data_IF_880100211477
#
_entry.id   IF_880100211477
#
_cell.length_a   1.000
_cell.length_b   1.000
_cell.length_c   1.000
_cell.angle_alpha   90.00
_cell.angle_beta   90.00
_cell.angle_gamma   90.00
#
_symmetry.space_group_name_H-M   'P 1'
#
loop_
_entity.id
_entity.type
_entity.pdbx_description
1 polymer ?
#
# COMPACT_ATOMS: atom_id res chain seq x y z
N UNK A 1 18.75 -3.92 -35.80
CA UNK A 1 18.29 -5.35 -35.58
C UNK A 1 16.90 -5.10 -35.19
N UNK A 2 16.00 -5.82 -36.47
CA UNK A 2 14.44 -6.22 -35.84
C UNK A 2 14.21 -6.04 -34.77
N UNK A 3 13.27 -6.20 -34.11
CA UNK A 3 12.56 -7.05 -33.32
C UNK A 3 12.24 -8.68 -33.62
N UNK A 4 12.97 -9.85 -32.83
CA UNK A 4 12.51 -10.54 -33.39
C UNK A 4 11.44 -11.40 -33.15
N UNK A 5 10.50 -11.98 -34.62
CA UNK A 5 9.17 -12.10 -34.26
C UNK A 5 8.33 -12.56 -32.99
N UNK A 6 9.53 -12.93 -31.71
CA UNK A 6 8.63 -13.61 -30.79
C UNK A 6 9.34 -12.73 -29.74
N UNK A 7 9.74 -11.50 -29.81
CA UNK A 7 9.82 -10.37 -29.07
C UNK A 7 7.99 -9.43 -29.34
N UNK A 8 7.89 -9.29 -30.73
CA UNK A 8 6.84 -8.67 -30.84
C UNK A 8 5.45 -9.34 -30.51
N UNK A 9 5.86 -10.97 -30.24
CA UNK A 9 4.64 -11.83 -29.74
C UNK A 9 4.36 -11.75 -28.18
N UNK A 10 5.98 -11.73 -27.46
CA UNK A 10 5.81 -11.73 -26.38
C UNK A 10 5.07 -10.14 -25.95
N UNK A 11 5.74 -9.20 -26.20
CA UNK A 11 5.01 -7.62 -26.01
C UNK A 11 3.31 -7.69 -26.39
N UNK A 12 3.04 -8.36 -27.15
CA UNK A 12 1.37 -8.58 -27.16
C UNK A 12 0.67 -9.25 -26.55
N UNK A 13 1.82 -10.45 -25.75
CA UNK A 13 1.16 -10.94 -24.79
C UNK A 13 0.77 -10.26 -23.11
N UNK A 14 2.05 -9.47 -23.33
CA UNK A 14 2.09 -8.80 -22.33
C UNK A 14 0.89 -7.48 -22.03
N UNK A 15 0.96 -6.68 -23.37
CA UNK A 15 -0.50 -5.83 -23.39
C UNK A 15 -1.51 -6.55 -23.49
N UNK A 16 -1.86 -7.92 -23.81
CA UNK A 16 -2.94 -8.34 -23.69
C UNK A 16 -3.58 -9.18 -22.11
N UNK A 17 -2.84 -9.22 -21.54
CA UNK A 17 -2.87 -9.62 -20.06
C UNK A 17 -2.77 -8.06 -19.49
N UNK A 18 -2.34 -6.96 -19.69
CA UNK A 18 -2.68 -6.01 -18.60
C UNK A 18 -3.96 -4.93 -19.39
N UNK A 19 -4.16 -5.47 -20.70
CA UNK A 19 -5.93 -5.19 -21.03
C UNK A 19 -7.14 -5.97 -20.37
N UNK A 20 -6.68 -7.17 -20.24
CA UNK A 20 -7.67 -8.24 -19.45
C UNK A 20 -7.55 -8.16 -18.03
N UNK A 21 -6.66 -7.54 -17.13
CA UNK A 21 -6.15 -7.11 -16.14
C UNK A 21 -7.06 -5.71 -15.94
N UNK A 22 -7.38 -4.99 -16.56
CA UNK A 22 -7.82 -3.56 -16.77
C UNK A 22 -9.19 -3.94 -16.71
N UNK A 23 -9.58 -4.46 -18.04
CA UNK A 23 -10.99 -4.57 -18.51
C UNK A 23 -11.74 -5.63 -16.67
N UNK A 24 -10.57 -6.68 -16.76
CA UNK A 24 -11.79 -7.29 -15.87
C UNK A 24 -11.79 -6.49 -13.84
N UNK A 25 -11.22 -5.67 -13.40
CA UNK A 25 -10.74 -4.42 -12.70
C UNK A 25 -12.21 -3.47 -13.40
N UNK A 26 -12.28 -3.05 -14.40
CA UNK A 26 -13.62 -2.20 -14.51
C UNK A 26 -14.64 -2.69 -14.56
N UNK A 27 -14.66 -4.32 -14.58
CA UNK A 27 -16.03 -5.21 -14.76
C UNK A 27 -16.24 -5.60 -13.15
N UNK A 28 -15.47 -6.10 -12.36
CA UNK A 28 -15.32 -6.52 -10.96
C UNK A 28 -15.23 -5.07 -10.16
N UNK A 29 -14.84 -4.17 -10.26
CA UNK A 29 -14.92 -2.78 -9.24
C UNK A 29 -16.47 -2.10 -9.84
N UNK A 30 -16.81 -2.45 -10.98
CA UNK A 30 -17.88 -1.69 -11.59
C UNK A 30 -17.61 -0.15 -12.02
N UNK A 31 -16.23 0.17 -12.51
CA UNK A 31 -15.88 1.25 -12.18
C UNK A 31 -16.45 2.15 -13.49
N UNK A 32 -16.78 3.36 -13.57
CA UNK A 32 -17.79 3.79 -14.15
C UNK A 32 -16.99 5.79 -13.95
N UNK A 33 -16.29 6.39 -15.05
CA UNK A 33 -15.68 7.52 -15.45
C UNK A 33 -17.49 8.23 -15.69
N UNK A 34 -17.18 9.32 -14.51
CA UNK A 34 -18.33 10.39 -14.91
C UNK A 34 -17.49 11.37 -15.52
N UNK A 35 -17.33 12.04 -16.98
CA UNK A 35 -16.57 13.02 -17.37
C UNK A 35 -17.05 14.09 -16.95
N UNK A 36 -18.08 14.40 -16.73
CA UNK A 36 -18.62 15.95 -16.83
C UNK A 36 -18.39 16.24 -15.12
N UNK A 37 -18.58 15.10 -14.43
CA UNK A 37 -18.13 15.23 -13.06
C UNK A 37 -16.35 15.36 -12.42
N UNK A 38 -15.77 14.90 -13.69
CA UNK A 38 -14.10 14.04 -13.47
C UNK A 38 -14.57 13.21 -11.96
N UNK A 39 -15.38 12.34 -12.13
CA UNK A 39 -15.57 11.70 -10.37
C UNK A 39 -14.97 9.94 -11.28
N UNK A 40 -14.66 8.98 -10.34
CA UNK A 40 -14.66 7.77 -10.93
C UNK A 40 -15.64 7.25 -9.67
N UNK A 41 -17.02 6.79 -10.35
CA UNK A 41 -18.27 5.88 -9.24
C UNK A 41 -17.61 4.66 -9.82
N UNK A 42 -17.57 3.56 -8.45
CA UNK A 42 -17.34 2.69 -8.74
C UNK A 42 -19.21 1.70 -7.70
N UNK A 43 -19.38 0.65 -8.29
CA UNK A 43 -20.63 -0.02 -7.64
C UNK A 43 -20.58 -0.62 -6.33
N UNK A 44 -19.22 -0.40 -6.37
CA UNK A 44 -18.76 -1.13 -4.96
C UNK A 44 -19.07 0.08 -3.52
N UNK A 45 -19.49 1.23 -3.72
CA UNK A 45 -20.29 2.22 -3.07
C UNK A 45 -21.91 2.61 -2.74
N UNK A 46 -22.45 1.47 -4.13
CA UNK A 46 -23.55 1.79 -4.07
C UNK A 46 -24.23 0.82 -3.07
N UNK A 47 -25.18 1.25 -1.81
CA UNK A 47 -26.42 0.24 -0.82
C UNK A 47 -27.38 0.38 -1.89
N UNK A 48 -27.90 -0.39 -2.09
CA UNK A 48 -29.32 -0.60 -1.99
C UNK A 48 -30.14 -1.07 -0.89
N UNK A 49 -31.10 -0.24 -0.13
CA UNK A 49 -32.07 -0.63 1.19
C UNK A 49 -32.10 -1.43 1.31
N UNK A 50 -32.01 -1.65 2.62
CA UNK A 50 -33.03 -2.78 3.15
C UNK A 50 -34.35 -1.73 3.43
N UNK A 51 -35.54 -2.64 3.59
CA UNK A 51 -37.06 -1.79 3.52
C UNK A 51 -36.78 -1.11 5.25
N UNK A 52 -37.79 -0.48 5.48
CA UNK A 52 -38.04 0.02 6.96
C UNK A 52 -38.84 -0.90 7.69
N UNK A 53 -37.40 -1.37 8.87
CA UNK A 53 -38.14 -2.33 9.47
C UNK A 53 -38.82 -1.30 10.93
N UNK A 54 -39.72 -2.05 10.99
CA UNK A 54 -41.23 -1.42 12.03
C UNK A 54 -40.53 -1.51 13.53
N UNK A 55 -41.08 -0.61 14.25
CA UNK A 55 -39.91 -0.32 15.57
C UNK A 55 -40.38 -2.13 16.32
N UNK A 56 -39.39 -2.52 16.88
CA UNK A 56 -39.10 -3.39 18.08
C UNK A 56 -39.11 -2.29 19.14
N UNK A 57 -39.62 -3.15 19.97
CA UNK A 57 -39.85 -2.67 21.28
C UNK A 57 -38.49 -2.70 22.28
N UNK A 58 -38.62 -1.61 22.81
CA UNK A 58 -37.06 -1.27 23.94
C UNK A 58 -36.79 -2.27 24.95
N UNK A 59 -35.19 -2.67 24.59
CA UNK A 59 -34.83 -3.76 25.59
C UNK A 59 -33.63 -4.41 24.77
N UNK A 60 -33.68 -4.75 23.33
CA UNK A 60 -32.72 -5.82 22.73
C UNK A 60 -31.82 -4.60 22.64
N UNK A 61 -30.64 -4.45 22.59
CA UNK A 61 -29.12 -4.60 21.95
C UNK A 61 -29.66 -4.18 20.30
N UNK A 62 -29.39 -3.35 19.33
CA UNK A 62 -29.67 -3.07 17.77
C UNK A 62 -28.42 -4.10 16.98
N UNK A 63 -28.72 -4.83 16.21
CA UNK A 63 -27.76 -5.92 15.57
C UNK A 63 -27.04 -4.53 14.92
N UNK A 64 -25.90 -4.40 15.20
CA UNK A 64 -24.39 -3.56 14.45
C UNK A 64 -24.66 -3.66 13.39
N UNK A 65 -24.87 -2.53 12.35
CA UNK A 65 -25.14 -2.44 11.29
C UNK A 65 -23.72 -2.57 10.56
N UNK A 66 -23.15 -4.00 10.04
CA UNK A 66 -22.51 -4.58 9.08
C UNK A 66 -22.76 -3.58 7.98
N UNK A 67 -22.01 -2.89 7.80
CA UNK A 67 -21.82 -2.12 6.64
C UNK A 67 -20.98 -2.84 5.52
N UNK A 68 -22.20 -3.80 4.38
CA UNK A 68 -20.96 -4.49 3.42
C UNK A 68 -21.27 -3.81 2.65
N UNK A 69 -20.17 -3.20 2.07
CA UNK A 69 -20.01 -2.53 0.57
C UNK A 69 -20.32 -4.01 -0.52
N UNK A 70 -21.13 -3.70 -1.36
CA UNK A 70 -21.66 -4.53 -2.07
C UNK A 70 -20.56 -4.65 -3.25
N UNK A 71 -19.43 -5.10 -3.23
CA UNK A 71 -18.78 -6.01 -4.51
C UNK A 71 -19.95 -6.72 -5.39
N UNK A 72 -19.47 -6.51 -6.61
CA UNK A 72 -20.22 -6.76 -7.59
C UNK A 72 -20.62 -8.56 -7.78
N UNK A 73 -20.10 -8.79 -6.70
CA UNK A 73 -20.08 -10.29 -6.03
C UNK A 73 -20.51 -10.48 -4.79
N UNK A 74 -21.07 -11.36 -4.27
CA UNK A 74 -21.41 -11.59 -2.91
C UNK A 74 -20.13 -13.04 -2.48
N UNK A 75 -20.11 -12.73 -1.45
CA UNK A 75 -19.28 -13.51 -0.13
C UNK A 75 -19.03 -15.20 -0.83
N UNK A 76 -20.54 -15.33 -0.92
CA UNK A 76 -20.52 -17.03 -1.36
C UNK A 76 -20.18 -17.26 -3.23
N UNK A 77 -20.17 -16.06 -3.76
CA UNK A 77 -19.98 -16.22 -5.37
C UNK A 77 -18.30 -16.32 -5.30
N UNK A 78 -17.77 -15.37 -5.00
CA UNK A 78 -16.37 -14.81 -4.49
C UNK A 78 -15.29 -16.47 -3.63
N UNK A 79 -16.02 -17.24 -3.04
CA UNK A 79 -15.96 -18.14 -2.30
C UNK A 79 -15.92 -19.47 -3.46
N UNK A 80 -16.96 -19.44 -4.15
CA UNK A 80 -17.21 -20.79 -5.08
C UNK A 80 -15.77 -20.18 -6.09
N UNK A 81 -16.02 -19.11 -6.75
CA UNK A 81 -14.69 -18.79 -7.87
C UNK A 81 -13.40 -18.90 -7.14
N UNK A 82 -12.78 -18.95 -5.99
CA UNK A 82 -11.53 -19.15 -5.73
C UNK A 82 -11.62 -20.69 -5.38
N UNK A 83 -12.85 -21.44 -5.02
CA UNK A 83 -12.44 -22.64 -5.09
C UNK A 83 -12.33 -23.16 -6.40
N UNK A 84 -12.96 -23.23 -7.14
CA UNK A 84 -12.91 -23.60 -8.86
C UNK A 84 -11.45 -22.92 -9.12
N UNK A 85 -10.81 -21.91 -9.08
CA UNK A 85 -9.63 -21.46 -10.09
C UNK A 85 -8.78 -22.27 -8.98
N UNK A 86 -8.88 -22.01 -8.01
CA UNK A 86 -7.40 -21.92 -6.83
C UNK A 86 -6.51 -23.66 -7.22
N UNK A 87 -7.14 -24.87 -7.70
CA UNK A 87 -6.74 -25.89 -7.67
C UNK A 87 -5.79 -26.34 -8.83
N UNK A 88 -7.10 -25.85 -9.95
CA UNK A 88 -6.30 -25.85 -11.26
C UNK A 88 -5.33 -24.65 -11.55
N UNK A 89 -5.01 -23.83 -11.00
CA UNK A 89 -3.95 -22.41 -10.43
C UNK A 89 -2.36 -23.65 -10.35
N UNK A 90 -3.01 -24.28 -9.27
CA UNK A 90 -1.68 -25.32 -8.70
C UNK A 90 -1.23 -26.04 -9.58
N UNK A 91 -2.01 -26.90 -10.42
CA UNK A 91 -2.15 -27.44 -11.81
C UNK A 91 -0.87 -26.73 -12.83
N UNK A 92 -1.60 -25.69 -13.00
CA UNK A 92 -0.62 -24.56 -14.17
C UNK A 92 0.76 -24.70 -13.74
N UNK A 93 0.60 -23.66 -12.49
CA UNK A 93 2.32 -23.93 -11.61
C UNK A 93 2.79 -25.03 -11.76
N UNK A 94 2.55 -26.28 -11.61
CA UNK A 94 3.31 -27.31 -11.79
C UNK A 94 3.24 -27.94 -12.32
N UNK A 95 2.41 -27.89 -13.93
CA UNK A 95 3.10 -28.10 -15.23
C UNK A 95 4.67 -26.76 -15.31
N UNK A 96 3.87 -25.74 -15.01
CA UNK A 96 5.08 -24.85 -15.78
C UNK A 96 6.03 -25.32 -15.12
N UNK A 97 6.07 -25.64 -13.68
CA UNK A 97 7.56 -26.05 -13.15
C UNK A 97 7.92 -27.43 -14.02
N UNK A 98 7.66 -27.93 -14.13
CA UNK A 98 7.83 -29.60 -14.27
C UNK A 98 8.03 -29.18 -15.87
N UNK A 99 7.83 -28.22 -16.45
CA UNK A 99 8.43 -27.97 -18.04
C UNK A 99 9.52 -27.11 -17.99
N UNK A 100 10.00 -26.83 -17.05
CA UNK A 100 11.15 -25.87 -16.72
C UNK A 100 12.29 -26.95 -16.71
N UNK A 101 12.20 -27.61 -15.63
CA UNK A 101 12.60 -28.94 -14.50
C UNK A 101 13.33 -29.69 -15.96
N UNK A 102 12.28 -29.80 -16.90
CA UNK A 102 12.35 -30.67 -17.96
C UNK A 102 13.25 -30.35 -18.58
N UNK A 103 13.15 -28.70 -19.31
CA UNK A 103 14.39 -28.49 -19.95
C UNK A 103 15.37 -27.98 -19.84
N UNK A 104 15.67 -27.76 -18.67
CA UNK A 104 16.82 -27.68 -18.02
C UNK A 104 17.98 -28.88 -17.60
N UNK A 105 16.63 -30.07 -17.83
CA UNK A 105 17.06 -31.31 -17.55
C UNK A 105 17.98 -31.88 -19.31
N UNK A 106 17.47 -31.60 -20.08
CA UNK A 106 17.81 -31.66 -21.49
C UNK A 106 19.25 -30.58 -21.96
N UNK A 107 19.02 -29.37 -21.02
CA UNK A 107 20.08 -28.66 -21.70
C UNK A 107 21.26 -29.36 -20.61
N UNK A 108 21.06 -29.61 -19.56
CA UNK A 108 22.47 -31.16 -18.89
C UNK A 108 22.98 -32.04 -20.11
N UNK A 109 21.99 -32.28 -20.55
CA UNK A 109 22.12 -33.89 -21.19
C UNK A 109 22.87 -33.38 -22.37
N UNK A 110 22.96 -31.95 -23.10
CA UNK A 110 23.32 -31.98 -24.25
C UNK A 110 24.84 -31.09 -23.70
N UNK A 111 25.09 -31.14 -22.70
CA UNK A 111 26.61 -30.45 -22.10
C UNK A 111 28.03 -31.75 -22.88
N UNK A 112 28.52 -31.08 -23.63
CA UNK A 112 30.24 -31.70 -24.01
C UNK A 112 30.85 -32.22 -22.83
N UNK A 113 31.04 -33.40 -22.95
CA UNK A 113 32.36 -33.62 -21.45
C UNK A 113 31.77 -35.11 -20.86
N UNK A 114 32.24 -35.68 -20.52
CA UNK A 114 31.61 -36.24 -19.31
C UNK A 114 31.99 -35.48 -17.63
N UNK A 115 32.66 -34.62 -17.62
CA UNK A 115 33.22 -33.93 -16.30
C UNK A 115 31.73 -33.15 -15.92
N UNK A 116 31.60 -32.33 -17.04
CA UNK A 116 30.92 -31.60 -17.17
C UNK A 116 29.70 -32.03 -17.17
N UNK A 117 29.05 -32.55 -17.99
CA UNK A 117 28.02 -33.19 -17.75
C UNK A 117 27.74 -34.22 -16.47
N UNK A 118 28.38 -34.67 -15.67
CA UNK A 118 28.22 -34.93 -14.36
C UNK A 118 28.13 -33.53 -13.48
N UNK A 119 28.71 -32.77 -13.62
CA UNK A 119 28.80 -31.64 -12.82
C UNK A 119 27.20 -30.78 -12.88
N UNK A 120 26.95 -30.70 -14.11
CA UNK A 120 26.08 -29.93 -14.65
C UNK A 120 24.70 -30.70 -14.43
N UNK A 121 24.60 -32.02 -13.94
CA UNK A 121 23.71 -32.85 -13.53
C UNK A 121 23.54 -32.73 -12.23
N UNK A 122 24.81 -33.31 -11.63
CA UNK A 122 24.20 -32.26 -9.94
C UNK A 122 23.99 -31.05 -9.69
N UNK A 123 24.13 -30.04 -10.47
CA UNK A 123 23.95 -28.83 -9.95
C UNK A 123 22.12 -28.81 -9.95
N UNK A 124 22.09 -29.12 -11.31
CA UNK A 124 20.81 -29.73 -12.00
C UNK A 124 19.19 -30.31 -10.48
N UNK A 125 19.96 -31.53 -10.52
CA UNK A 125 19.32 -32.01 -8.95
C UNK A 125 18.94 -31.42 -8.13
N UNK A 126 20.14 -30.66 -7.47
CA UNK A 126 20.59 -29.83 -6.51
C UNK A 126 19.20 -28.76 -6.68
N UNK A 127 19.14 -28.04 -7.55
CA UNK A 127 17.97 -26.59 -7.54
C UNK A 127 16.87 -27.15 -7.98
N UNK A 128 16.59 -28.48 -9.17
CA UNK A 128 15.41 -28.93 -8.97
C UNK A 128 14.58 -29.19 -7.46
N UNK A 129 15.65 -30.63 -6.62
CA UNK A 129 15.23 -30.93 -5.34
C UNK A 129 14.92 -29.20 -4.69
N UNK A 130 15.87 -28.51 -4.67
CA UNK A 130 15.55 -27.66 -3.95
C UNK A 130 14.08 -26.25 -4.72
N UNK A 131 13.99 -26.37 -5.74
CA UNK A 131 13.01 -25.71 -6.34
C UNK A 131 11.63 -26.36 -5.95
N UNK A 132 11.22 -27.49 -6.21
CA UNK A 132 10.37 -28.47 -6.09
C UNK A 132 9.81 -28.48 -4.44
N UNK A 133 10.91 -28.38 -3.46
CA UNK A 133 10.97 -28.16 -2.15
C UNK A 133 10.12 -26.74 -1.86
N UNK A 134 10.38 -25.99 -2.45
CA UNK A 134 9.64 -24.69 -2.40
C UNK A 134 8.92 -24.60 -2.24
N UNK A 135 8.29 -24.90 -4.15
CA UNK A 135 7.06 -24.84 -4.41
C UNK A 135 6.11 -25.45 -3.66
N UNK A 136 6.14 -26.86 -3.42
CA UNK A 136 5.85 -27.53 -2.15
C UNK A 136 4.82 -26.60 -1.19
N UNK A 137 6.03 -26.36 -0.40
CA UNK A 137 5.77 -25.15 1.22
C UNK A 137 5.11 -24.50 0.78
N UNK A 138 5.36 -23.58 -0.63
CA UNK A 138 4.24 -22.33 -0.68
C UNK A 138 2.82 -22.74 -0.92
N UNK A 139 2.70 -23.80 -1.18
CA UNK A 139 1.32 -24.39 -1.56
C UNK A 139 0.28 -24.20 -0.33
N UNK A 140 0.46 -24.20 0.96
CA UNK A 140 0.30 -23.82 1.89
C UNK A 140 -0.42 -22.76 2.42
N UNK A 141 0.57 -21.25 2.18
CA UNK A 141 0.37 -19.78 2.11
C UNK A 141 -0.14 -19.89 1.15
N UNK A 142 -0.60 -20.28 -0.42
CA UNK A 142 -1.20 -19.59 -1.43
C UNK A 142 -2.72 -20.31 -1.36
N UNK A 143 -2.77 -21.44 -0.77
CA UNK A 143 -4.21 -22.11 -0.78
C UNK A 143 -5.10 -21.58 0.16
N UNK A 144 -4.25 -21.21 1.71
CA UNK A 144 -5.02 -20.50 2.55
C UNK A 144 -6.25 -19.47 2.53
N UNK A 145 -6.20 -18.82 1.48
CA UNK A 145 -7.23 -17.88 1.28
C UNK A 145 -8.62 -19.00 1.06
N UNK A 146 -8.70 -20.19 0.86
CA UNK A 146 -9.75 -20.71 0.50
C UNK A 146 -9.30 -22.13 1.93
N UNK A 147 -10.44 -22.49 2.86
CA UNK A 147 -10.01 -23.28 3.42
C UNK A 147 -9.94 -24.66 3.56
N UNK A 148 -10.92 -24.81 2.51
CA UNK A 148 -11.27 -26.38 2.43
C UNK A 148 -10.08 -26.96 0.92
N UNK A 149 -9.71 -26.13 0.22
CA UNK A 149 -8.23 -26.80 -0.75
C UNK A 149 -6.80 -26.65 0.29
N UNK A 150 -6.82 -25.63 1.21
CA UNK A 150 -5.92 -25.77 1.94
C UNK A 150 -5.85 -27.27 2.76
N UNK A 151 -7.23 -27.76 3.57
CA UNK A 151 -7.05 -28.88 3.73
C UNK A 151 -7.32 -30.28 3.22
N UNK A 152 -7.44 -29.76 1.73
CA UNK A 152 -7.18 -31.01 1.02
C UNK A 152 -5.46 -31.05 0.50
N UNK A 153 -4.45 -30.54 0.66
CA UNK A 153 -3.46 -30.44 0.78
C UNK A 153 -2.60 -31.57 1.46
N UNK A 154 -1.85 -33.04 0.73
CA UNK A 154 -1.09 -33.82 1.37
C UNK A 154 -0.81 -33.31 2.80
N UNK A 155 -0.74 -34.19 3.80
CA UNK A 155 -0.43 -33.82 5.15
C UNK A 155 0.97 -33.76 4.94
N UNK A 156 2.17 -34.94 4.50
CA UNK A 156 3.67 -34.22 4.25
C UNK A 156 4.13 -32.69 3.86
N UNK A 157 2.91 -31.77 2.79
CA UNK A 157 3.23 -31.13 2.73
C UNK A 157 3.15 -30.04 3.77
N UNK A 158 2.14 -29.99 4.63
CA UNK A 158 2.01 -29.16 5.73
C UNK A 158 3.24 -29.75 7.03
N UNK A 159 3.27 -30.60 7.07
CA UNK A 159 4.61 -30.91 7.68
C UNK A 159 6.15 -29.84 7.39
N UNK A 160 6.13 -30.29 6.31
CA UNK A 160 7.51 -29.75 5.64
C UNK A 160 7.03 -28.13 5.68
N UNK A 161 6.35 -27.31 5.49
CA UNK A 161 5.94 -26.00 5.98
C UNK A 161 6.15 -25.62 7.31
N UNK A 162 5.94 -26.25 8.19
CA UNK A 162 5.81 -26.43 9.60
C UNK A 162 7.29 -26.38 9.73
N UNK A 163 7.96 -27.03 9.25
CA UNK A 163 9.51 -27.32 9.48
C UNK A 163 10.67 -26.43 9.26
N UNK A 164 10.14 -25.11 8.29
CA UNK A 164 10.88 -24.65 7.36
C UNK A 164 9.95 -23.10 7.99
N UNK A 165 8.68 -22.77 8.46
CA UNK A 165 8.16 -21.72 9.12
C UNK A 165 8.88 -20.87 9.63
N UNK A 166 9.95 -20.86 10.35
CA UNK A 166 10.90 -20.06 11.42
C UNK A 166 11.93 -19.64 10.52
N UNK A 167 12.19 -20.14 9.33
CA UNK A 167 12.74 -19.34 8.08
C UNK A 167 12.27 -18.26 6.95
N UNK A 168 10.99 -18.19 7.40
CA UNK A 168 10.10 -17.33 6.36
C UNK A 168 10.48 -17.74 4.93
N UNK A 169 10.67 -18.54 4.56
CA UNK A 169 11.10 -18.98 3.26
C UNK A 169 9.66 -18.51 2.22
N UNK A 170 8.47 -18.97 2.80
CA UNK A 170 7.24 -18.57 2.03
C UNK A 170 6.38 -18.25 2.88
N UNK A 171 5.74 -16.90 2.77
CA UNK A 171 4.82 -16.66 3.57
C UNK A 171 3.45 -16.55 2.74
N UNK A 172 2.24 -16.24 3.30
CA UNK A 172 1.35 -15.44 2.47
C UNK A 172 1.13 -14.24 2.35
N UNK A 173 1.81 -13.90 1.32
CA UNK A 173 2.18 -12.47 1.01
C UNK A 173 0.75 -11.58 0.83
N UNK A 174 0.53 -10.49 1.70
CA UNK A 174 -0.19 -9.58 2.10
C UNK A 174 0.35 -8.19 2.68
N UNK A 175 0.81 -7.53 2.47
CA UNK A 175 1.30 -6.68 3.81
C UNK A 175 0.20 -6.18 4.45
N UNK A 176 -1.24 -6.71 4.15
CA UNK A 176 -2.46 -6.35 5.37
C UNK A 176 -3.50 -7.63 4.90
N UNK A 177 -2.81 -8.77 5.12
CA UNK A 177 -3.79 -10.09 5.28
C UNK A 177 -5.06 -9.82 5.12
N UNK A 178 -5.28 -9.20 6.33
CA UNK A 178 -6.83 -8.64 6.71
C UNK A 178 -6.79 -7.09 6.88
N UNK A 179 -7.46 -6.50 6.14
CA UNK A 179 -7.42 -4.91 5.93
C UNK A 179 -8.27 -4.71 7.25
N UNK A 180 -7.87 -3.45 8.18
CA UNK A 180 -8.59 -3.01 9.25
C UNK A 180 -10.07 -1.87 8.25
N UNK A 181 -10.85 -1.68 8.88
CA UNK A 181 -11.81 -0.72 8.35
C UNK A 181 -13.58 -1.40 8.03
N UNK A 182 -13.46 -3.13 8.05
CA UNK A 182 -14.51 -3.79 8.16
C UNK A 182 -15.38 -3.06 9.63
N UNK A 183 -16.61 -2.37 9.56
CA UNK A 183 -17.27 -1.87 10.24
C UNK A 183 -16.76 0.00 10.15
N UNK A 184 -15.45 0.39 9.40
CA UNK A 184 -15.91 1.95 9.66
C UNK A 184 -13.95 2.26 9.81
N UNK A 185 -13.60 3.16 9.09
CA UNK A 185 -11.80 3.10 9.18
C UNK A 185 -11.71 4.51 10.27
N UNK A 186 -10.81 3.37 11.58
CA UNK A 186 -10.56 4.48 12.75
C UNK A 186 -9.39 5.17 12.26
N UNK A 187 -9.84 6.74 12.91
CA UNK A 187 -8.70 7.96 12.36
C UNK A 187 -8.71 8.66 13.98
N UNK A 188 -7.02 8.47 14.41
CA UNK A 188 -7.01 9.35 15.48
C UNK A 188 -6.94 11.34 15.06
N UNK A 189 -7.71 11.67 15.72
CA UNK A 189 -8.01 13.14 14.93
C UNK A 189 -7.11 14.08 16.13
N UNK A 190 -6.32 14.80 15.92
CA UNK A 190 -5.51 15.89 16.91
C UNK A 190 -6.47 17.23 16.93
N UNK A 191 -6.43 17.67 18.31
CA UNK A 191 -6.99 18.81 18.19
C UNK A 191 -6.05 20.00 19.55
N UNK A 192 -5.50 20.73 19.11
CA UNK A 192 -5.57 22.07 19.57
C UNK A 192 -6.42 22.94 20.26
N UNK A 193 -5.78 23.55 21.41
CA UNK A 193 -6.74 24.87 22.27
C UNK A 193 -5.94 25.86 22.80
N UNK A 194 -6.50 26.65 23.15
CA UNK A 194 -5.03 27.73 23.54
C UNK A 194 -6.15 27.88 25.35
N UNK A 195 -7.27 27.78 25.34
CA UNK A 195 -8.31 27.76 26.71
C UNK A 195 -8.51 26.33 27.26
N UNK A 196 -8.52 25.50 26.81
CA UNK A 196 -8.80 24.25 26.91
C UNK A 196 -10.11 24.09 26.46
N UNK A 197 -11.15 25.08 26.77
CA UNK A 197 -12.35 25.18 25.72
C UNK A 197 -12.80 24.49 24.63
N UNK A 198 -12.39 25.67 23.73
CA UNK A 198 -12.14 25.92 22.34
C UNK A 198 -11.43 25.23 21.17
N UNK A 199 -12.15 24.19 20.71
CA UNK A 199 -11.16 22.62 20.29
C UNK A 199 -11.03 23.47 19.22
N UNK A 200 -9.42 23.04 18.17
CA UNK A 200 -9.26 23.35 16.96
C UNK A 200 -9.10 21.79 16.09
N UNK A 201 -9.77 21.04 15.21
CA UNK A 201 -8.82 20.08 14.91
C UNK A 201 -7.78 20.36 13.52
N UNK A 202 -6.67 19.55 14.36
CA UNK A 202 -5.12 19.62 13.15
C UNK A 202 -5.22 18.69 12.11
N UNK A 203 -5.91 19.29 10.67
CA UNK A 203 -6.34 18.71 9.56
C UNK A 203 -4.82 17.94 8.92
N UNK A 204 -4.51 16.93 8.30
CA UNK A 204 -3.52 16.21 8.13
C UNK A 204 -3.44 16.46 6.46
N UNK A 205 -2.30 16.02 5.67
CA UNK A 205 -2.29 15.63 4.60
C UNK A 205 -3.11 15.15 3.51
N UNK A 206 -3.29 13.78 3.85
CA UNK A 206 -3.60 12.59 3.39
C UNK A 206 -4.13 11.86 3.94
N UNK A 207 -4.05 11.95 5.39
CA UNK A 207 -5.19 10.82 5.54
C UNK A 207 -7.39 11.56 5.99
N UNK A 208 -8.00 10.51 6.09
CA UNK A 208 -9.06 11.44 6.22
C UNK A 208 -9.12 12.26 7.82
N UNK A 209 -9.82 13.55 7.78
CA UNK A 209 -10.37 14.31 8.18
C UNK A 209 -11.39 15.51 8.40
N UNK A 210 -11.35 16.45 7.25
CA UNK A 210 -12.47 17.51 6.87
C UNK A 210 -13.44 15.86 6.27
N UNK A 211 -14.90 16.20 7.07
CA UNK A 211 -16.57 15.25 6.12
C UNK A 211 -15.93 15.97 4.82
N UNK A 212 -15.91 16.92 4.31
CA UNK A 212 -16.32 17.10 2.87
C UNK A 212 -14.87 17.32 1.98
N UNK A 213 -13.78 16.26 2.75
CA UNK A 213 -12.31 16.89 0.93
C UNK A 213 -12.37 15.37 0.91
N UNK A 214 -12.31 15.43 -0.24
CA UNK A 214 -12.26 14.50 -1.10
C UNK A 214 -10.72 13.27 -0.78
N UNK A 215 -11.00 11.88 -0.63
CA UNK A 215 -9.92 11.52 -0.69
C UNK A 215 -8.08 11.44 -1.35
N UNK A 216 -7.37 12.20 -1.00
CA UNK A 216 -6.14 12.21 -1.68
C UNK A 216 -5.64 11.14 -2.55
N UNK A 217 -5.22 11.14 -3.87
CA UNK A 217 -4.48 10.80 -4.83
C UNK A 217 -2.89 11.00 -4.57
N UNK A 218 -2.59 9.80 -3.54
CA UNK A 218 -0.81 10.32 -2.98
C UNK A 218 0.33 9.00 -4.12
N UNK A 219 -0.35 8.22 -4.92
CA UNK A 219 1.03 7.37 -4.97
C UNK A 219 1.56 8.36 -6.04
N UNK A 220 2.92 8.11 -6.24
CA UNK A 220 3.75 6.79 -5.50
C UNK A 220 4.33 6.86 -4.15
N UNK A 221 4.09 8.36 -3.73
CA UNK A 221 4.37 8.93 -2.09
C UNK A 221 3.30 8.20 -0.60
N UNK A 222 5.00 7.91 -0.23
CA UNK A 222 4.10 7.17 0.78
C UNK A 222 3.70 7.91 2.27
N UNK A 223 3.31 8.07 2.59
CA UNK A 223 2.64 9.53 4.02
C UNK A 223 3.31 8.95 5.31
N UNK A 224 3.86 8.98 5.57
CA UNK A 224 4.36 8.18 6.61
C UNK A 224 4.16 8.14 8.05
N UNK A 225 3.71 9.76 8.25
CA UNK A 225 2.94 9.96 9.72
C UNK A 225 1.63 9.54 9.79
N UNK A 226 1.30 9.97 8.25
CA UNK A 226 -0.46 9.50 8.12
C UNK A 226 -0.41 8.12 8.40
N UNK A 227 0.02 7.21 7.51
CA UNK A 227 0.61 5.92 7.92
C UNK A 227 0.63 5.39 9.68
N UNK A 228 1.23 5.86 10.27
CA UNK A 228 1.78 5.26 11.48
C UNK A 228 0.59 5.96 12.48
N UNK A 229 -0.25 7.01 11.45
CA UNK A 229 -1.18 7.20 12.78
C UNK A 229 -2.18 6.07 12.36
N UNK A 230 -2.47 5.48 11.42
CA UNK A 230 -3.76 4.32 10.58
C UNK A 230 -3.01 3.36 11.86
N UNK A 231 -2.02 3.15 12.00
CA UNK A 231 -1.55 2.12 12.65
C UNK A 231 -2.03 2.42 14.58
N UNK A 232 -1.81 3.47 15.26
CA UNK A 232 -1.60 4.06 16.05
C UNK A 232 -3.52 4.04 16.31
N UNK A 233 -4.62 4.38 15.42
CA UNK A 233 -5.74 3.74 15.72
C UNK A 233 -6.27 2.73 15.96
N UNK A 234 -5.54 1.93 15.73
CA UNK A 234 -6.02 0.03 15.79
C UNK A 234 -5.79 -0.31 17.25
N UNK A 235 -5.04 0.75 18.32
CA UNK A 235 -4.56 0.34 19.78
C UNK A 235 -4.85 1.75 20.18
N UNK A 236 -4.80 1.47 21.44
CA UNK A 236 -4.59 2.33 22.77
C UNK A 236 -3.01 3.35 22.71
N UNK A 237 -3.19 4.42 22.67
CA UNK A 237 -2.09 5.33 22.69
C UNK A 237 -0.80 4.99 22.94
N UNK A 238 -0.28 3.89 24.13
CA UNK A 238 0.54 3.37 25.03
C UNK A 238 1.56 2.21 24.19
N UNK A 239 0.64 1.76 23.27
CA UNK A 239 1.31 0.84 22.20
C UNK A 239 1.91 1.96 20.88
N UNK A 240 2.03 2.80 21.47
CA UNK A 240 2.65 3.88 20.20
C UNK A 240 3.88 5.27 20.77
N UNK A 241 4.66 4.63 21.30
CA UNK A 241 5.65 5.45 22.22
C UNK A 241 5.61 6.70 21.40
N UNK A 242 6.25 7.11 20.07
CA UNK A 242 6.63 8.15 19.17
C UNK A 242 5.33 9.51 19.08
N UNK A 243 3.83 9.12 19.64
CA UNK A 243 2.66 9.83 19.28
C UNK A 243 2.74 10.74 20.59
N UNK A 244 3.80 10.27 22.03
CA UNK A 244 4.03 11.39 22.83
C UNK A 244 4.86 12.45 22.66
N UNK A 245 5.77 11.76 21.83
CA UNK A 245 6.96 12.90 21.41
C UNK A 245 6.42 13.61 20.18
N UNK A 246 5.47 12.97 19.39
CA UNK A 246 4.49 14.24 18.45
C UNK A 246 3.91 15.28 18.73
N UNK A 247 3.09 14.70 19.88
CA UNK A 247 2.61 15.89 21.46
C UNK A 247 2.97 16.63 21.25
N UNK A 248 4.71 16.20 22.12
CA UNK A 248 5.28 17.42 22.44
C UNK A 248 6.13 18.54 21.77
N UNK A 249 6.27 18.10 20.68
CA UNK A 249 6.81 18.49 19.67
C UNK A 249 6.20 19.60 19.17
N UNK A 250 4.45 19.18 19.05
CA UNK A 250 3.66 20.26 18.52
C UNK A 250 3.34 21.17 19.48
N UNK A 251 3.44 20.75 20.69
CA UNK A 251 2.70 22.01 22.16
C UNK A 251 4.39 22.49 22.11
N UNK A 252 5.28 22.44 21.28
CA UNK A 252 6.52 23.16 21.17
C UNK A 252 6.77 23.97 19.90
N UNK A 253 5.76 23.96 18.88
CA UNK A 253 6.09 24.89 17.75
C UNK A 253 7.01 24.09 16.94
N UNK A 254 7.82 23.04 16.77
CA UNK A 254 8.42 22.78 15.93
C UNK A 254 8.05 22.63 14.73
N UNK A 255 8.90 23.48 13.97
CA UNK A 255 8.50 23.88 12.66
C UNK A 255 8.76 22.72 11.71
N UNK A 256 9.76 21.66 12.08
CA UNK A 256 9.80 20.41 11.65
C UNK A 256 8.97 19.45 11.26
N UNK A 257 8.29 19.62 12.66
CA UNK A 257 7.31 18.47 12.83
C UNK A 257 5.96 19.20 12.39
N UNK A 258 5.56 20.62 12.60
CA UNK A 258 4.22 20.88 11.65
C UNK A 258 4.35 20.69 10.83
N UNK A 259 5.57 20.86 9.67
CA UNK A 259 5.46 20.20 8.16
C UNK A 259 5.18 18.99 7.67
N UNK A 260 5.42 18.26 8.99
CA UNK A 260 5.34 16.73 8.52
C UNK A 260 3.40 16.26 8.54
N UNK A 261 3.04 17.23 9.42
CA UNK A 261 1.53 17.26 9.36
C UNK A 261 0.75 18.17 8.07
N UNK A 262 1.42 19.09 7.68
CA UNK A 262 1.10 20.47 6.95
C UNK A 262 2.53 20.86 6.33
N UNK A 263 2.66 20.85 4.76
CA UNK A 263 3.44 21.37 4.09
C UNK A 263 3.43 23.08 3.60
N UNK A 264 1.64 23.24 3.41
CA UNK A 264 1.42 24.58 3.66
C UNK A 264 1.05 24.87 5.28
N UNK A 265 1.85 25.86 5.56
CA UNK A 265 2.17 26.17 7.00
C UNK A 265 0.13 27.32 7.08
N UNK A 266 -0.02 28.05 6.23
CA UNK A 266 -1.38 28.83 6.06
C UNK A 266 -2.17 27.75 6.50
N UNK A 267 -2.14 26.49 6.42
CA UNK A 267 -3.65 25.54 6.79
C UNK A 267 -3.36 25.30 7.78
N UNK A 268 -2.46 24.93 8.44
CA UNK A 268 -1.92 24.69 9.86
C UNK A 268 -2.70 26.17 11.09
N UNK A 269 -3.77 25.30 11.91
CA UNK A 269 -4.30 26.33 12.79
C UNK A 269 -3.33 27.19 13.61
N UNK A 270 -2.54 26.57 14.07
CA UNK A 270 -1.73 27.41 15.27
C UNK A 270 -0.32 27.40 14.80
N UNK A 271 -0.51 28.32 12.93
CA UNK A 271 0.96 28.54 12.70
C UNK A 271 1.41 30.09 13.31
N UNK A 272 0.79 30.77 13.69
CA UNK A 272 1.25 32.10 14.49
C UNK A 272 1.80 31.77 15.80
N UNK A 273 0.81 30.92 16.51
CA UNK A 273 0.95 30.32 18.00
C UNK A 273 0.67 29.25 17.95
N UNK A 274 2.04 28.02 19.19
CA UNK A 274 2.00 26.92 19.27
C UNK A 274 0.52 26.70 20.24
N UNK A 275 -0.30 25.80 20.35
CA UNK A 275 -1.24 25.74 21.32
C UNK A 275 -0.77 25.32 22.69
N UNK A 276 -1.52 26.19 23.57
CA UNK A 276 -1.92 25.39 24.95
C UNK A 276 -1.51 24.31 25.14
N UNK A 277 -2.77 23.64 25.00
CA UNK A 277 -3.24 22.51 24.74
C UNK A 277 -3.55 21.60 23.56
N UNK A 278 -3.24 19.99 24.24
CA UNK A 278 -3.44 18.72 22.78
C UNK A 278 -4.04 18.34 23.71
N UNK A 279 -5.14 17.79 22.86
CA UNK A 279 -5.51 15.92 23.03
C UNK A 279 -5.86 15.57 21.88
N UNK A 280 -6.28 13.96 21.84
CA UNK A 280 -6.76 13.91 20.64
C UNK A 280 -7.90 12.67 21.03
N UNK A 281 -8.42 12.37 19.56
CA UNK A 281 -10.01 11.77 20.08
C UNK A 281 -10.23 10.44 18.81
N UNK A 282 -10.44 9.43 19.11
CA UNK A 282 -10.71 8.29 18.03
C UNK A 282 -12.18 8.79 17.49
N UNK A 283 -12.25 8.42 15.80
CA UNK A 283 -13.05 8.68 15.28
C UNK A 283 -13.42 7.04 14.56
N UNK A 284 -14.10 6.62 14.25
CA UNK A 284 -14.65 5.55 12.66
C UNK A 284 -15.26 6.61 11.31
N UNK A 285 -14.56 6.95 10.30
CA UNK A 285 -14.55 7.42 9.41
C UNK A 285 -15.31 5.96 8.39
N UNK A 286 -16.73 6.55 7.70
CA UNK A 286 -17.07 5.79 6.31
C UNK A 286 -17.29 6.45 5.31
N UNK A 287 -17.26 5.92 3.95
CA UNK A 287 -17.65 6.86 2.92
C UNK A 287 -18.96 7.44 2.75
N UNK A 288 -19.42 8.17 2.66
CA UNK A 288 -20.85 8.79 2.67
C UNK A 288 -21.81 8.46 1.12
N UNK A 289 -22.92 7.45 1.36
CA UNK A 289 -23.53 7.12 0.23
C UNK A 289 -24.01 8.25 -0.66
N UNK A 290 -24.00 8.50 -1.96
CA UNK A 290 -24.88 8.89 -2.77
C UNK A 290 -26.13 9.39 -2.63
N UNK A 291 -26.86 10.29 -1.90
CA UNK A 291 -27.72 10.60 -1.08
C UNK A 291 -28.57 11.25 -2.75
N UNK A 292 -29.56 10.22 -3.35
CA UNK A 292 -30.06 10.67 -4.94
C UNK A 292 -31.50 11.68 -4.45
N UNK A 293 -31.17 12.39 -3.30
CA UNK A 293 -32.02 13.78 -2.90
C UNK A 293 -31.89 14.84 -1.91
N UNK A 294 -31.00 14.43 -1.82
CA UNK A 294 -30.21 16.10 -1.12
C UNK A 294 -29.67 17.09 -1.71
N UNK A 295 -30.53 18.45 -1.90
CA UNK A 295 -29.85 19.98 -2.88
C UNK A 295 -28.60 20.37 -2.17
N UNK A 296 -27.34 19.86 -2.53
CA UNK A 296 -26.31 20.21 -2.01
C UNK A 296 -25.10 19.39 -2.32
N UNK A 297 -23.90 19.50 -2.18
CA UNK A 297 -23.10 18.71 -2.30
C UNK A 297 -22.48 17.85 -1.08
N UNK A 298 -23.27 16.19 -1.24
CA UNK A 298 -22.93 15.33 -0.09
C UNK A 298 -21.35 15.41 0.78
N UNK A 299 -21.17 15.36 1.30
CA UNK A 299 -19.85 15.38 2.34
C UNK A 299 -19.63 14.24 1.83
N UNK A 300 -18.24 13.80 1.55
CA UNK A 300 -17.47 12.39 1.65
C UNK A 300 -17.11 11.65 2.30
N UNK A 301 -17.31 11.77 3.52
CA UNK A 301 -17.20 11.18 4.59
C UNK A 301 -18.31 11.43 5.89
N UNK A 302 -18.85 10.54 6.42
CA UNK A 302 -19.57 10.12 7.88
C UNK A 302 -18.48 9.53 8.89
N UNK A 303 -18.65 10.40 10.06
CA UNK A 303 -17.63 9.73 11.06
C UNK A 303 -18.73 10.18 12.27
N UNK A 304 -18.22 9.42 12.98
CA UNK A 304 -18.40 8.89 14.36
C UNK A 304 -17.65 8.91 15.69
N UNK A 305 -17.74 9.34 16.89
CA UNK A 305 -16.55 9.58 17.71
C UNK A 305 -16.75 8.02 18.55
N UNK A 306 -15.66 7.69 18.65
CA UNK A 306 -15.92 6.56 19.79
C UNK A 306 -15.30 6.61 21.02
N UNK A 307 -14.00 7.39 21.02
CA UNK A 307 -13.53 7.48 22.58
C UNK A 307 -12.57 8.56 22.56
N UNK A 308 -11.52 9.21 23.46
CA UNK A 308 -10.40 9.80 23.62
C UNK A 308 -9.79 9.02 23.22
N UNK A 309 -8.62 8.95 22.45
CA UNK A 309 -7.30 8.52 22.24
C UNK A 309 -6.22 8.79 23.09
N UNK A 310 -6.00 10.34 23.21
CA UNK A 310 -4.80 10.63 23.92
C UNK A 310 -5.76 11.78 24.98
N UNK A 311 -5.04 11.84 26.11
CA UNK A 311 -5.55 12.73 27.38
C UNK A 311 -5.02 14.21 26.86
N UNK A 312 -6.20 15.19 27.32
CA UNK A 312 -5.78 16.46 27.12
C UNK A 312 -4.07 16.86 28.12
N UNK A 313 -3.37 17.69 27.56
CA UNK A 313 -2.09 17.39 27.76
C UNK A 313 -1.60 19.28 27.96
N UNK A 314 -0.69 19.57 28.52
CA UNK A 314 0.45 20.99 28.01
C UNK A 314 1.55 20.85 28.20
N UNK A 315 2.64 21.69 27.81
CA UNK A 315 3.22 21.87 28.33
C UNK A 315 4.01 22.02 29.50
N UNK A 316 4.77 20.58 30.04
CA UNK A 316 5.52 20.75 31.36
C UNK A 316 4.23 19.48 32.20
N UNK A 317 3.37 19.29 31.78
CA UNK A 317 2.13 18.57 32.53
C UNK A 317 3.14 16.95 32.69
N UNK A 318 2.62 16.87 34.27
CA UNK A 318 3.21 15.21 34.64
C UNK A 318 2.70 14.29 34.21
N UNK A 319 1.83 13.83 33.36
CA UNK A 319 0.89 13.16 32.67
C UNK A 319 1.76 12.75 31.41
N UNK A 320 2.69 13.66 30.64
CA UNK A 320 3.09 13.82 29.52
C UNK A 320 4.88 13.37 29.59
N UNK A 321 5.44 14.06 30.75
CA UNK A 321 6.54 13.85 30.90
C UNK A 321 6.53 12.45 31.83
N UNK A 322 5.70 11.66 32.58
CA UNK A 322 5.92 10.43 32.49
C UNK A 322 5.56 9.22 31.25
N UNK A 323 4.97 9.35 30.51
CA UNK A 323 4.98 8.84 28.98
C UNK A 323 5.85 8.88 28.47
N UNK A 324 7.15 9.71 28.29
CA UNK A 324 8.14 10.68 27.97
C UNK A 324 9.20 9.57 28.82
N UNK A 325 9.28 9.45 29.45
CA UNK A 325 10.18 8.74 30.60
C UNK A 325 10.11 7.69 30.21
N UNK A 326 8.72 7.07 30.69
CA UNK A 326 8.99 5.26 30.10
C UNK A 326 9.08 4.81 29.38
N UNK A 327 9.33 5.89 27.55
CA UNK A 327 9.99 4.92 26.72
C UNK A 327 11.03 5.36 26.27
N UNK A 328 12.09 6.17 27.27
CA UNK A 328 13.20 6.88 26.85
C UNK A 328 13.42 8.32 25.82
N UNK A 329 12.50 8.38 25.61
CA UNK A 329 11.98 9.94 24.98
C UNK A 329 12.63 11.43 25.75
N UNK A 330 12.53 11.29 26.58
CA UNK A 330 13.37 12.71 26.94
C UNK A 330 15.07 12.72 26.83
N UNK A 331 15.16 11.86 26.97
CA UNK A 331 17.00 11.23 26.66
C UNK A 331 17.35 12.25 25.33
N UNK A 332 18.69 13.54 25.66
CA UNK A 332 19.37 14.28 24.85
C UNK A 332 19.75 12.96 23.99
N UNK A 333 19.27 12.88 22.59
CA UNK A 333 19.96 11.76 21.41
C UNK A 333 21.36 12.35 21.62
N UNK A 334 22.15 11.15 21.75
CA UNK A 334 23.79 10.71 21.88
C UNK A 334 24.18 11.99 21.26
N UNK A 335 25.09 13.17 21.44
CA UNK A 335 25.58 14.13 20.60
C UNK A 335 25.94 13.49 19.47
N UNK A 336 25.05 13.84 18.02
CA UNK A 336 24.83 13.59 16.85
C UNK A 336 26.06 13.83 16.30
N UNK A 337 27.10 13.47 15.80
CA UNK A 337 28.46 13.92 15.44
C UNK A 337 28.57 14.62 14.40
N UNK A 338 28.66 15.78 14.33
CA UNK A 338 28.32 16.99 13.49
C UNK A 338 29.01 16.53 12.45
N UNK A 339 28.39 16.20 11.48
CA UNK A 339 28.66 15.63 10.53
C UNK A 339 28.88 16.67 8.95
N UNK A 340 31.10 17.37 9.78
CA UNK A 340 31.17 17.93 8.62
C UNK A 340 31.23 17.68 7.21
N UNK A 341 31.10 15.85 7.40
CA UNK A 341 30.76 15.80 6.19
C UNK A 341 30.21 16.18 4.19
N UNK A 342 30.04 16.32 3.33
CA UNK A 342 29.93 16.88 2.17
C UNK A 342 28.52 16.26 2.05
N UNK A 343 28.11 14.95 2.31
CA UNK A 343 26.47 14.66 2.37
C UNK A 343 25.12 15.29 3.29
N UNK A 344 25.43 15.50 4.16
CA UNK A 344 25.04 16.01 4.91
C UNK A 344 24.71 17.53 4.91
N UNK A 345 25.20 18.19 4.18
CA UNK A 345 25.26 19.38 4.13
C UNK A 345 24.44 19.26 2.80
N UNK A 346 24.52 18.45 1.68
CA UNK A 346 23.98 18.22 0.34
C UNK A 346 22.34 17.92 0.77
N UNK A 347 22.19 16.90 1.12
CA UNK A 347 20.86 16.44 1.70
C UNK A 347 20.20 17.78 2.60
N UNK A 348 20.67 18.52 3.40
CA UNK A 348 19.89 19.25 3.62
C UNK A 348 19.60 20.34 2.75
N UNK A 349 21.13 20.85 1.72
CA UNK A 349 20.48 21.90 0.90
C UNK A 349 19.26 21.38 -0.14
N UNK A 350 19.61 19.85 -0.70
CA UNK A 350 18.22 19.52 -1.60
C UNK A 350 16.96 19.41 -0.83
N UNK A 351 17.37 19.17 0.54
CA UNK A 351 15.60 19.22 1.92
C UNK A 351 15.28 20.10 1.38
N UNK A 352 15.92 22.12 1.69
CA UNK A 352 15.67 23.37 1.63
C UNK A 352 15.10 23.39 0.20
N UNK A 353 14.99 22.71 -1.20
CA UNK A 353 14.83 23.41 -1.98
C UNK A 353 13.58 22.78 -2.07
N UNK A 354 13.29 21.21 -1.70
CA UNK A 354 12.00 20.86 -2.00
C UNK A 354 10.82 21.09 -1.01
N UNK A 355 11.47 21.68 0.00
CA UNK A 355 10.90 22.43 1.28
C UNK A 355 8.87 22.19 0.72
N UNK A 356 8.59 23.21 -0.51
CA UNK A 356 7.78 24.13 -0.38
C UNK A 356 6.83 22.75 -1.42
N UNK A 357 7.35 21.79 -1.95
CA UNK A 357 6.41 20.77 -2.74
C UNK A 357 6.28 19.40 -1.80
N UNK A 358 4.60 19.29 -2.48
CA UNK A 358 4.34 18.33 -1.41
C UNK A 358 5.03 16.68 -2.09
N UNK A 359 5.32 15.85 -1.16
CA UNK A 359 6.04 14.52 -1.16
C UNK A 359 5.29 13.60 -2.33
N UNK A 360 4.04 13.74 -3.29
CA UNK A 360 3.60 13.19 -4.83
C UNK A 360 4.28 14.29 -5.54
N UNK A 361 3.91 15.77 -5.11
CA UNK A 361 4.80 16.70 -7.00
C UNK A 361 6.07 15.91 -6.90
N UNK A 362 6.72 16.06 -5.40
CA UNK A 362 7.95 15.98 -5.97
C UNK A 362 8.28 14.34 -6.31
N UNK A 363 7.96 13.18 -6.27
CA UNK A 363 8.19 12.37 -6.85
C UNK A 363 7.10 11.97 -8.23
N UNK A 364 5.89 12.89 -8.48
CA UNK A 364 5.34 12.58 -10.23
C UNK A 364 6.48 13.08 -10.94
N UNK A 365 7.14 14.44 -10.10
CA UNK A 365 8.27 15.63 -11.15
C UNK A 365 9.40 14.62 -11.77
N UNK A 366 9.76 13.68 -10.88
CA UNK A 366 10.74 12.79 -11.13
C UNK A 366 10.60 11.97 -11.93
N UNK A 367 9.62 11.37 -11.67
CA UNK A 367 8.69 9.95 -12.73
C UNK A 367 8.69 10.96 -14.49
N UNK A 368 8.06 12.27 -13.95
CA UNK A 368 8.01 12.68 -15.82
C UNK A 368 9.53 13.15 -15.78
N UNK A 369 10.55 13.69 -15.09
CA UNK A 369 11.65 13.78 -15.91
C UNK A 369 12.36 12.29 -16.40
N UNK A 370 12.59 11.01 -15.43
CA UNK A 370 13.00 10.06 -16.22
C UNK A 370 12.07 9.68 -17.28
N UNK A 371 11.04 9.60 -17.38
CA UNK A 371 9.74 9.06 -18.61
C UNK A 371 10.50 10.15 -19.51
N UNK A 372 10.61 11.17 -19.96
CA UNK A 372 10.74 12.67 -20.62
C UNK A 372 12.28 12.24 -21.19
N UNK A 373 13.00 12.05 -20.07
CA UNK A 373 14.86 11.49 -20.66
C UNK A 373 15.01 10.04 -21.68
N UNK A 374 14.06 9.06 -20.81
CA UNK A 374 13.73 7.81 -21.19
C UNK A 374 13.41 8.21 -22.98
N UNK A 375 12.20 8.43 -23.41
CA UNK A 375 11.54 9.00 -24.42
C UNK A 375 12.53 9.58 -25.33
N UNK A 376 13.09 11.08 -24.94
CA UNK A 376 14.08 11.48 -25.56
C UNK A 376 15.64 10.65 -26.37
N UNK A 377 16.04 9.57 -25.18
CA UNK A 377 16.60 8.65 -25.45
C UNK A 377 16.51 8.02 -26.78
N UNK A 378 15.55 7.32 -26.47
CA UNK A 378 14.62 6.68 -27.64
C UNK A 378 14.32 7.16 -28.74
N UNK A 379 13.86 8.13 -28.64
CA UNK A 379 13.85 9.19 -29.99
C UNK A 379 15.30 9.17 -30.80
N UNK A 380 16.09 9.91 -30.12
CA UNK A 380 17.78 9.84 -30.53
C UNK A 380 18.51 8.59 -31.32
N UNK A 381 18.08 7.49 -30.50
CA UNK A 381 18.75 5.94 -30.76
C UNK A 381 17.87 5.93 -32.64
N UNK A 382 16.31 6.32 -32.31
CA UNK A 382 16.11 5.70 -33.50
C UNK A 382 16.28 6.69 -34.86
N UNK A 383 17.01 7.91 -34.71
CA UNK A 383 17.16 9.37 -35.51
C UNK A 383 19.04 8.73 -35.89
N UNK A 384 19.65 7.85 -35.20
CA UNK A 384 21.27 7.47 -35.29
C UNK A 384 20.84 6.20 -35.88
N UNK A 385 19.66 5.92 -35.87
CA UNK A 385 20.10 4.51 -37.52
C UNK A 385 19.49 4.91 -38.53
N UNK A 386 20.79 5.33 -39.28
CA UNK A 386 20.70 5.21 -40.43
C UNK A 386 21.04 4.13 -41.40
N UNK A 387 20.94 3.88 -42.99
CA UNK A 387 20.74 3.02 -43.55
C UNK A 387 22.26 2.32 -43.42
N UNK A 388 22.58 0.73 -43.62
CA UNK A 388 24.43 0.63 -43.73
C UNK A 388 25.15 1.57 -44.67
N UNK A 389 26.15 2.00 -44.95
CA UNK A 389 26.74 2.02 -45.62
C UNK A 389 27.36 0.86 -46.91
N UNK A 390 26.87 1.28 -48.01
CA UNK A 390 26.60 0.21 -49.57
C UNK A 390 27.77 -0.42 -49.40
N UNK A 391 27.93 -1.93 -48.54
CA UNK A 391 29.02 -2.19 -49.37
C UNK A 391 29.30 -2.20 -50.92
N UNK A 392 30.89 -1.85 -51.02
CA UNK A 392 31.10 -1.98 -52.51
C UNK A 392 31.81 -3.79 -52.31
N UNK A 393 31.26 -3.86 -53.39
CA UNK A 393 31.41 -5.29 -53.91
C UNK A 393 32.83 -4.84 -54.56
N UNK A 394 34.23 -5.15 -54.30
CA UNK A 394 35.30 -5.06 -54.94
C UNK A 394 35.45 -6.01 -56.13
N UNK A 395 36.17 -6.10 -56.69
CA UNK A 395 36.02 -7.27 -58.11
C UNK A 395 36.69 -8.90 -57.47
N UNK A 396 35.73 -9.59 -58.26
CA UNK A 396 36.34 -10.84 -57.90
C UNK A 396 37.46 -11.80 -58.71
N UNK A 397 39.02 -11.30 -58.78
CA UNK A 397 39.47 -12.19 -59.10
C UNK A 397 39.96 -13.18 -58.28
#
# INVERSE_FOLDING_TARGET
WPPRLGSVLATLLELSTYGLLLYWSVRCFGLQLDWDRRLLHSKVGTCRGAPPLRPLPAGTAPPEPGLSLPAAFTYHEFTTWLRTVTLPLVGVAFLSLSWEILVAMYRCACVRGCFWKLWATLQWAIMATATVGLFAVSLVPFTYIEHESNGKLWPGIHRMFGAVERFQLVNSYGLFRRMTGVGGRPEVILEGSYDGHSWTEIEFMYKPGNVSAAPAVVAPHQPRLDWQLWFAALGPHQSSPWFSALVLRLLQGQPDVIRLVQTDESRYPFHGRPPTFLRAQLYKYWFTAPNEGSPGAAPWWRRQHVQEFFPTVSLGDPTLESLLSQHGLKEKPPGRRRAEAALPRLLAWLRRLCRPCSGPVLLWSLYLVAATAGLLRALARRARGGPPPARHKGPRE
#
